data_IF_440145835421
#
_entry.id   IF_440145835421
#
_cell.length_a   1.000
_cell.length_b   1.000
_cell.length_c   1.000
_cell.angle_alpha   90.00
_cell.angle_beta   90.00
_cell.angle_gamma   90.00
#
_symmetry.space_group_name_H-M   'P 1'
#
loop_
_entity.id
_entity.type
_entity.pdbx_description
1 polymer ?
#
# COMPACT_ATOMS: atom_id res chain seq x y z
N UNK A 1 12.02 -16.60 -4.00
CA UNK A 1 12.32 -14.85 -3.64
C UNK A 1 11.09 -13.73 -4.08
N UNK A 2 11.26 -13.01 -3.96
CA UNK A 2 10.05 -11.88 -4.60
C UNK A 2 10.62 -10.91 -5.57
N UNK A 3 10.36 -10.77 -6.31
CA UNK A 3 10.24 -9.66 -7.58
C UNK A 3 9.82 -8.18 -7.59
N UNK A 4 10.30 -7.03 -8.02
CA UNK A 4 10.02 -6.10 -8.01
C UNK A 4 10.27 -5.36 -9.50
N UNK A 5 9.54 -4.84 -10.35
CA UNK A 5 9.92 -4.51 -11.30
C UNK A 5 9.82 -2.85 -11.34
N UNK A 6 11.42 -2.14 -11.50
CA UNK A 6 10.65 -0.47 -11.87
C UNK A 6 11.17 -0.08 -13.48
N UNK A 7 10.59 0.71 -13.82
CA UNK A 7 10.97 1.10 -15.04
C UNK A 7 11.20 2.76 -15.53
N UNK A 8 12.11 3.04 -16.51
CA UNK A 8 12.42 4.50 -16.15
C UNK A 8 11.96 4.16 -18.33
N UNK A 9 11.24 5.61 -18.48
CA UNK A 9 10.60 6.32 -17.93
C UNK A 9 9.23 5.24 -17.18
N UNK A 10 8.46 5.70 -16.52
CA UNK A 10 7.47 5.22 -15.34
C UNK A 10 6.59 6.49 -15.71
N UNK A 11 5.06 6.24 -16.99
CA UNK A 11 4.92 4.87 -17.26
C UNK A 11 5.75 4.55 -18.36
N UNK A 12 5.89 3.44 -19.10
CA UNK A 12 6.29 3.30 -20.09
C UNK A 12 5.93 3.39 -21.30
N UNK A 13 6.77 4.00 -22.51
CA UNK A 13 5.49 4.78 -23.50
C UNK A 13 6.31 4.41 -24.49
N UNK A 14 5.26 3.98 -25.82
CA UNK A 14 4.98 3.25 -27.22
C UNK A 14 6.02 4.48 -27.45
N UNK A 15 6.67 3.86 -28.65
CA UNK A 15 7.34 4.36 -29.98
C UNK A 15 6.51 5.34 -30.70
N UNK A 16 6.98 6.30 -30.82
CA UNK A 16 5.82 7.30 -31.82
C UNK A 16 6.29 6.75 -33.31
N UNK A 17 5.18 6.69 -34.30
CA UNK A 17 4.98 6.46 -35.57
C UNK A 17 6.19 6.45 -36.39
N UNK A 18 6.91 7.69 -36.05
CA UNK A 18 8.31 8.46 -36.67
C UNK A 18 9.57 9.20 -35.72
N UNK A 19 10.44 8.87 -35.89
CA UNK A 19 11.68 9.58 -35.56
C UNK A 19 12.28 8.22 -34.82
N UNK A 20 13.23 8.44 -34.07
CA UNK A 20 13.78 7.70 -32.86
C UNK A 20 12.68 6.71 -32.04
N UNK A 21 13.01 5.59 -31.59
CA UNK A 21 12.15 4.55 -30.72
C UNK A 21 12.59 5.68 -29.53
N UNK A 22 11.32 5.53 -28.70
CA UNK A 22 11.24 5.38 -27.28
C UNK A 22 12.00 3.92 -26.20
N UNK A 23 12.85 4.53 -25.53
CA UNK A 23 13.66 3.82 -24.91
C UNK A 23 12.90 3.54 -23.31
N UNK A 24 13.25 2.13 -23.05
CA UNK A 24 12.88 1.89 -21.18
C UNK A 24 13.63 1.11 -21.23
N UNK A 25 13.90 1.08 -19.57
CA UNK A 25 15.38 0.66 -18.67
C UNK A 25 14.02 0.10 -17.81
N UNK A 26 14.71 -1.16 -17.68
CA UNK A 26 13.75 -2.27 -16.64
C UNK A 26 15.01 -2.44 -15.68
N UNK A 27 14.85 -2.17 -14.44
CA UNK A 27 15.33 -2.58 -13.09
C UNK A 27 14.35 -3.49 -12.37
N UNK A 28 15.02 -4.39 -12.49
CA UNK A 28 14.69 -6.21 -11.83
C UNK A 28 15.56 -6.06 -10.52
N UNK A 29 14.42 -5.49 -9.13
CA UNK A 29 15.05 -6.05 -7.46
C UNK A 29 14.53 -6.94 -7.23
N UNK A 30 15.57 -8.17 -6.34
CA UNK A 30 15.22 -9.52 -6.11
C UNK A 30 15.48 -8.98 -4.83
N UNK A 31 14.31 -9.91 -3.86
CA UNK A 31 14.37 -10.22 -2.56
C UNK A 31 14.21 -11.23 -1.67
N UNK A 32 14.95 -11.43 -1.02
CA UNK A 32 14.64 -12.81 -0.06
C UNK A 32 14.32 -12.34 1.40
N UNK A 33 12.78 -12.75 1.54
CA UNK A 33 12.05 -12.46 2.73
C UNK A 33 12.11 -13.38 4.11
N UNK A 34 12.78 -14.72 3.19
CA UNK A 34 12.26 -15.87 4.03
C UNK A 34 13.08 -16.11 5.53
N UNK A 35 14.38 -15.36 5.62
CA UNK A 35 15.20 -15.01 6.74
C UNK A 35 16.34 -16.10 6.72
N UNK A 36 16.01 -17.51 5.71
CA UNK A 36 16.96 -18.49 5.37
C UNK A 36 17.49 -18.13 4.18
N UNK A 37 18.93 -18.33 3.70
CA UNK A 37 19.88 -18.55 3.02
C UNK A 37 18.83 -19.10 1.55
N UNK A 38 19.18 -18.68 0.18
CA UNK A 38 18.62 -19.20 -1.16
C UNK A 38 19.99 -19.18 -2.17
N UNK A 39 20.36 -20.79 -2.73
CA UNK A 39 21.38 -20.76 -3.23
C UNK A 39 20.15 -20.68 -5.02
N UNK A 40 20.68 -19.65 -5.41
CA UNK A 40 20.25 -18.90 -6.57
C UNK A 40 21.76 -19.35 -8.36
N UNK A 41 20.90 -20.02 -9.29
CA UNK A 41 21.72 -20.87 -9.89
C UNK A 41 21.57 -19.92 -11.18
N UNK A 42 20.22 -19.28 -11.68
CA UNK A 42 20.05 -18.21 -12.48
C UNK A 42 18.81 -17.64 -12.47
N UNK A 43 18.36 -16.58 -12.78
CA UNK A 43 17.61 -15.68 -13.16
C UNK A 43 17.23 -15.18 -14.75
N UNK A 44 16.38 -15.90 -15.64
CA UNK A 44 16.02 -15.31 -16.89
C UNK A 44 14.67 -14.17 -16.31
N UNK A 45 15.42 -12.95 -17.33
CA UNK A 45 14.24 -12.70 -17.69
C UNK A 45 14.07 -12.12 -19.38
N UNK A 46 12.73 -12.50 -19.35
CA UNK A 46 12.44 -12.35 -20.99
C UNK A 46 11.06 -11.49 -21.17
N UNK A 47 10.81 -11.54 -22.61
CA UNK A 47 9.79 -10.54 -23.15
C UNK A 47 9.11 -10.73 -24.33
N UNK A 48 8.37 -10.67 -25.15
CA UNK A 48 7.95 -10.82 -26.47
C UNK A 48 8.39 -9.86 -27.12
N UNK A 49 8.93 -10.44 -28.64
CA UNK A 49 9.44 -9.27 -29.46
C UNK A 49 8.52 -9.26 -30.72
N UNK A 50 8.22 -8.03 -31.35
CA UNK A 50 7.48 -7.87 -32.84
C UNK A 50 6.93 -6.21 -32.49
N UNK A 51 5.71 -6.43 -33.30
CA UNK A 51 5.15 -5.04 -33.52
C UNK A 51 3.58 -5.23 -33.22
N UNK A 52 3.15 -6.19 -32.10
CA UNK A 52 2.22 -6.20 -31.38
C UNK A 52 2.05 -5.68 -30.15
N UNK A 53 0.61 -5.16 -29.50
CA UNK A 53 0.10 -4.61 -28.07
C UNK A 53 0.73 -5.07 -27.02
N UNK A 54 1.04 -7.07 -27.37
CA UNK A 54 1.74 -7.80 -26.39
C UNK A 54 3.52 -8.13 -26.35
N UNK A 55 3.78 -7.49 -27.09
CA UNK A 55 5.03 -7.54 -27.34
C UNK A 55 5.76 -6.37 -27.06
N UNK A 56 7.07 -6.30 -25.79
CA UNK A 56 7.77 -5.32 -25.75
C UNK A 56 8.47 -4.34 -27.02
N UNK A 57 8.86 -4.99 -27.29
CA UNK A 57 10.43 -4.77 -28.53
C UNK A 57 10.04 -5.26 -30.17
N UNK A 58 10.42 -4.40 -31.24
CA UNK A 58 10.89 -5.07 -32.11
C UNK A 58 12.35 -5.40 -32.27
N UNK A 59 12.85 -4.93 -31.39
CA UNK A 59 14.24 -4.76 -31.37
C UNK A 59 15.58 -4.68 -30.52
N UNK A 60 16.20 -6.19 -30.48
CA UNK A 60 16.90 -6.27 -28.83
C UNK A 60 18.27 -5.91 -28.89
N UNK A 61 18.07 -5.34 -30.22
CA UNK A 61 19.83 -5.31 -30.41
C UNK A 61 20.25 -3.89 -29.86
N UNK A 62 21.50 -3.72 -29.14
CA UNK A 62 22.13 -2.14 -28.27
C UNK A 62 21.52 -2.52 -26.73
N UNK A 63 20.47 -3.75 -26.39
CA UNK A 63 20.10 -3.52 -25.16
C UNK A 63 21.39 -3.54 -24.05
N UNK A 64 21.30 -2.77 -22.90
CA UNK A 64 22.45 -2.72 -21.90
C UNK A 64 21.86 -3.61 -21.16
N UNK A 65 23.00 -3.98 -20.22
CA UNK A 65 22.98 -4.83 -19.10
C UNK A 65 23.69 -3.80 -17.58
N UNK A 66 23.43 -3.84 -16.52
CA UNK A 66 24.25 -3.47 -15.34
C UNK A 66 23.36 -4.74 -13.84
N UNK A 67 24.31 -5.69 -13.82
CA UNK A 67 24.35 -6.72 -13.08
C UNK A 67 25.26 -6.66 -11.56
N UNK A 68 24.89 -7.13 -10.46
CA UNK A 68 25.82 -7.15 -9.32
C UNK A 68 27.16 -7.17 -9.45
N UNK A 69 27.74 -7.41 -7.90
CA UNK A 69 28.66 -7.87 -8.34
C UNK A 69 29.08 -9.58 -8.41
N UNK A 70 29.89 -10.13 -9.01
CA UNK A 70 30.08 -11.32 -9.00
C UNK A 70 28.36 -12.06 -9.87
N UNK A 71 28.11 -11.39 -10.55
CA UNK A 71 27.11 -12.12 -11.13
C UNK A 71 27.44 -11.66 -13.08
N UNK A 72 27.04 -12.39 -13.80
CA UNK A 72 27.30 -12.42 -15.33
C UNK A 72 25.93 -12.03 -15.66
N UNK A 73 26.00 -12.00 -17.63
CA UNK A 73 24.32 -12.20 -18.05
C UNK A 73 24.47 -12.05 -19.38
N UNK A 74 24.31 -13.39 -19.77
CA UNK A 74 24.08 -13.90 -21.12
C UNK A 74 22.58 -13.20 -22.08
N UNK A 75 22.55 -13.02 -23.20
CA UNK A 75 21.53 -12.83 -24.00
C UNK A 75 21.27 -13.53 -24.98
N UNK A 76 20.10 -14.16 -25.52
CA UNK A 76 19.92 -15.05 -26.41
C UNK A 76 18.42 -14.34 -26.80
N UNK A 77 18.55 -13.84 -28.13
CA UNK A 77 17.05 -12.98 -28.64
C UNK A 77 16.60 -12.19 -27.22
N UNK A 78 15.47 -12.43 -26.90
CA UNK A 78 14.83 -11.53 -25.77
C UNK A 78 14.82 -11.71 -24.23
N UNK A 79 16.17 -13.17 -24.44
CA UNK A 79 16.06 -13.82 -23.21
C UNK A 79 17.39 -13.04 -22.33
N UNK A 80 17.53 -13.07 -20.94
CA UNK A 80 18.51 -12.35 -20.40
C UNK A 80 18.78 -13.28 -19.31
N UNK A 81 19.44 -14.32 -19.13
CA UNK A 81 19.53 -14.94 -18.36
C UNK A 81 21.20 -14.64 -17.39
N UNK A 82 20.55 -14.10 -16.24
CA UNK A 82 21.60 -13.95 -15.15
C UNK A 82 22.36 -15.03 -14.48
N UNK A 83 23.54 -15.23 -14.26
CA UNK A 83 24.21 -15.99 -13.54
C UNK A 83 25.28 -15.07 -12.15
N UNK A 84 25.52 -16.13 -11.34
CA UNK A 84 26.38 -15.82 -10.52
C UNK A 84 27.91 -16.58 -11.20
N UNK A 85 28.49 -15.68 -11.01
CA UNK A 85 30.10 -16.44 -11.39
C UNK A 85 30.30 -17.37 -10.52
N UNK A 86 30.26 -17.04 -9.13
CA UNK A 86 30.76 -18.06 -7.91
C UNK A 86 29.53 -18.68 -7.27
N UNK A 87 29.17 -19.85 -6.66
CA UNK A 87 28.41 -20.05 -6.01
C UNK A 87 28.45 -19.66 -4.63
N UNK A 88 28.83 -18.67 -3.82
CA UNK A 88 28.49 -17.91 -2.83
C UNK A 88 28.27 -16.76 -3.57
N UNK A 89 28.26 -16.22 -4.67
CA UNK A 89 27.49 -14.88 -5.34
C UNK A 89 25.82 -15.40 -5.53
N UNK A 90 25.54 -16.83 -5.61
CA UNK A 90 24.30 -17.07 -5.69
C UNK A 90 23.57 -17.42 -4.55
N UNK A 91 24.29 -16.95 -3.11
CA UNK A 91 23.94 -16.98 -2.06
C UNK A 91 23.18 -15.95 -1.67
N UNK A 92 21.71 -15.93 -2.01
CA UNK A 92 20.85 -14.98 -1.67
C UNK A 92 20.34 -14.84 0.11
N UNK A 93 21.02 -13.35 0.22
CA UNK A 93 20.30 -13.41 1.77
C UNK A 93 19.28 -11.86 1.91
N UNK A 94 19.41 -12.01 3.19
CA UNK A 94 18.32 -10.66 3.31
C UNK A 94 19.04 -9.02 2.44
N UNK A 95 20.18 -9.44 2.16
CA UNK A 95 20.28 -8.49 1.03
C UNK A 95 19.65 -8.31 -0.42
N UNK A 96 19.04 -7.68 -1.13
CA UNK A 96 18.63 -8.07 -2.36
C UNK A 96 19.46 -7.61 -3.65
N UNK A 97 19.20 -8.35 -4.45
CA UNK A 97 19.72 -7.92 -6.20
C UNK A 97 19.23 -6.83 -7.11
N UNK A 98 20.02 -6.56 -7.47
CA UNK A 98 19.56 -5.42 -8.77
C UNK A 98 19.83 -5.69 -10.11
N UNK A 99 19.15 -6.32 -10.73
CA UNK A 99 19.66 -6.08 -12.46
C UNK A 99 18.79 -5.53 -13.01
N UNK A 100 19.34 -4.72 -14.17
CA UNK A 100 19.23 -3.84 -14.97
C UNK A 100 19.00 -3.76 -16.54
N UNK A 101 17.94 -4.03 -16.95
CA UNK A 101 18.06 -3.89 -18.96
C UNK A 101 18.16 -2.57 -19.23
N UNK A 102 19.15 -1.57 -20.18
CA UNK A 102 19.04 -0.40 -19.77
C UNK A 102 18.57 -0.54 -21.68
N UNK A 103 17.89 1.02 -22.35
CA UNK A 103 17.86 1.20 -24.18
C UNK A 103 17.23 0.00 -24.28
N UNK A 104 16.16 -0.46 -23.88
CA UNK A 104 15.08 -1.46 -24.95
C UNK A 104 14.38 -0.32 -25.69
N UNK A 105 13.94 -0.45 -27.05
CA UNK A 105 13.49 -0.09 -27.81
C UNK A 105 12.21 -0.62 -27.81
N UNK A 106 11.05 0.42 -27.11
CA UNK A 106 9.90 0.01 -26.60
C UNK A 106 9.65 -0.05 -28.05
N UNK A 107 8.19 -1.06 -28.61
CA UNK A 107 7.78 -0.87 -30.26
C UNK A 107 6.58 -0.03 -30.14
N UNK A 108 5.82 0.60 -31.24
CA UNK A 108 5.00 1.49 -31.40
C UNK A 108 3.44 1.51 -30.98
N UNK A 109 3.29 0.03 -30.96
CA UNK A 109 2.08 -0.14 -30.34
C UNK A 109 1.62 -0.08 -28.81
N UNK A 110 0.97 0.66 -28.23
CA UNK A 110 0.28 0.79 -27.42
C UNK A 110 -0.35 -0.54 -26.76
N UNK A 111 -0.22 -0.98 -25.54
CA UNK A 111 -0.83 -2.51 -24.78
C UNK A 111 -0.14 -2.94 -23.86
N UNK A 112 -0.41 -4.28 -23.13
CA UNK A 112 0.04 -4.76 -22.42
C UNK A 112 1.13 -5.92 -22.58
N UNK A 113 2.09 -5.82 -21.97
CA UNK A 113 2.88 -6.82 -22.38
C UNK A 113 3.24 -7.70 -20.78
N UNK A 114 4.09 -9.19 -21.12
CA UNK A 114 4.19 -10.03 -20.14
C UNK A 114 5.65 -10.12 -19.90
N UNK A 115 6.27 -9.70 -18.95
CA UNK A 115 7.89 -9.84 -18.73
C UNK A 115 7.55 -10.74 -17.64
N UNK A 116 8.45 -11.89 -18.29
CA UNK A 116 8.60 -13.57 -18.03
C UNK A 116 9.70 -13.03 -16.63
N UNK A 117 9.55 -13.63 -15.49
CA UNK A 117 10.71 -13.91 -14.82
C UNK A 117 10.60 -15.38 -14.86
N UNK A 118 12.15 -16.21 -15.04
CA UNK A 118 12.36 -17.39 -14.64
C UNK A 118 13.17 -17.79 -13.83
N UNK A 119 13.50 -18.00 -12.58
CA UNK A 119 14.38 -18.60 -11.35
C UNK A 119 14.42 -19.92 -11.20
N UNK A 120 15.93 -20.10 -11.50
CA UNK A 120 16.44 -21.24 -10.79
C UNK A 120 17.29 -21.08 -9.47
N UNK A 121 16.26 -21.71 -8.55
CA UNK A 121 17.00 -21.74 -6.86
C UNK A 121 16.91 -22.64 -6.09
N UNK A 122 17.34 -23.08 -4.87
CA UNK A 122 16.61 -23.88 -4.25
C UNK A 122 15.62 -23.60 -3.06
N UNK A 123 14.89 -24.70 -3.10
CA UNK A 123 12.99 -24.16 -2.23
C UNK A 123 14.13 -23.69 -0.45
N UNK A 124 13.52 -23.14 -0.01
CA UNK A 124 13.64 -22.61 1.16
C UNK A 124 13.07 -23.38 2.33
N UNK A 125 11.40 -24.18 1.74
CA UNK A 125 10.98 -24.44 2.56
C UNK A 125 11.62 -26.17 2.63
N UNK A 126 12.59 -26.69 2.18
CA UNK A 126 12.82 -27.78 2.10
C UNK A 126 13.98 -28.08 3.05
N UNK A 127 13.86 -29.44 3.69
CA UNK A 127 14.98 -30.26 4.48
C UNK A 127 16.30 -30.12 3.65
N UNK A 128 17.26 -29.66 4.12
CA UNK A 128 18.45 -29.65 3.23
C UNK A 128 19.26 -31.09 3.09
N UNK A 129 19.41 -30.89 1.98
CA UNK A 129 20.37 -30.40 0.71
C UNK A 129 18.65 -30.64 0.15
N UNK A 130 18.17 -28.68 -0.11
CA UNK A 130 17.03 -28.65 -0.88
C UNK A 130 16.93 -28.81 -2.54
N UNK A 131 16.32 -29.36 -3.05
CA UNK A 131 16.57 -29.37 -4.36
C UNK A 131 16.30 -28.33 -5.45
N UNK A 132 17.11 -27.75 -6.22
CA UNK A 132 16.76 -27.07 -7.14
C UNK A 132 14.89 -26.87 -8.09
N UNK A 133 14.56 -25.46 -7.70
CA UNK A 133 13.25 -25.61 -8.46
C UNK A 133 13.32 -24.38 -9.43
N UNK A 134 12.12 -25.00 -10.72
CA UNK A 134 12.38 -23.99 -11.51
C UNK A 134 11.11 -22.97 -10.99
N UNK A 135 11.07 -21.98 -11.01
CA UNK A 135 9.54 -20.44 -10.58
C UNK A 135 9.44 -19.87 -11.67
N UNK A 136 8.30 -19.58 -12.35
CA UNK A 136 8.02 -18.48 -13.66
C UNK A 136 7.30 -17.64 -12.98
N UNK A 137 7.58 -16.48 -12.89
CA UNK A 137 6.46 -15.60 -12.56
C UNK A 137 6.33 -14.43 -13.36
N UNK A 138 5.28 -14.09 -14.21
CA UNK A 138 4.71 -13.02 -14.92
C UNK A 138 3.93 -11.75 -14.51
N UNK A 139 5.07 -10.51 -15.12
CA UNK A 139 4.81 -9.32 -14.44
C UNK A 139 4.02 -8.57 -15.80
N UNK A 140 2.87 -7.96 -15.39
CA UNK A 140 1.88 -7.54 -16.89
C UNK A 140 2.48 -5.71 -16.93
N UNK A 141 3.32 -5.51 -17.76
CA UNK A 141 3.40 -4.20 -17.53
C UNK A 141 2.78 -3.47 -18.98
N UNK A 142 2.53 -2.44 -18.49
CA UNK A 142 1.86 -1.54 -19.76
C UNK A 142 2.59 -0.42 -20.87
N UNK A 143 2.90 -0.46 -22.19
CA UNK A 143 3.19 0.49 -22.67
C UNK A 143 1.83 1.46 -23.07
N UNK A 144 2.06 2.61 -22.76
CA UNK A 144 1.09 3.86 -23.06
C UNK A 144 1.47 4.32 -24.47
N UNK A 145 0.68 5.42 -25.06
CA UNK A 145 1.15 6.29 -26.24
C UNK A 145 2.01 7.29 -26.09
N UNK A 146 2.86 7.21 -26.74
CA UNK A 146 3.81 8.63 -26.87
C UNK A 146 3.40 9.34 -26.36
N UNK A 147 4.63 10.14 -25.87
CA UNK A 147 4.19 11.39 -24.39
C UNK A 147 3.16 11.37 -23.39
N UNK A 148 2.49 10.26 -23.55
CA UNK A 148 1.58 9.60 -22.22
C UNK A 148 2.55 10.00 -21.14
N UNK A 149 1.60 10.69 -19.90
CA UNK A 149 2.31 11.33 -18.75
C UNK A 149 1.62 11.71 -17.52
N UNK A 150 1.77 11.08 -16.05
CA UNK A 150 1.06 11.73 -14.90
C UNK A 150 2.00 11.89 -14.08
N UNK A 151 1.84 13.03 -13.73
CA UNK A 151 2.73 13.26 -12.67
C UNK A 151 2.15 12.98 -11.00
N UNK A 152 3.33 12.61 -10.00
CA UNK A 152 2.55 12.29 -9.05
C UNK A 152 1.92 13.91 -8.50
N UNK A 153 0.70 13.10 -7.82
CA UNK A 153 -0.25 14.06 -7.29
C UNK A 153 0.16 14.29 -6.01
N UNK A 154 -0.20 15.84 -5.39
CA UNK A 154 0.23 16.78 -4.47
C UNK A 154 -0.72 17.00 -3.37
N UNK A 155 -0.50 17.31 -2.17
CA UNK A 155 -1.57 17.88 -1.63
C UNK A 155 -0.70 18.88 -0.86
N UNK A 156 -1.83 20.06 -0.61
CA UNK A 156 -1.42 21.51 0.12
C UNK A 156 -0.83 21.37 1.33
N UNK A 157 -1.03 19.81 1.84
CA UNK A 157 -0.94 19.73 3.73
C UNK A 157 -0.39 18.48 3.70
N UNK A 158 0.88 18.17 4.34
CA UNK A 158 1.41 16.77 4.82
C UNK A 158 0.53 16.08 5.83
N UNK A 159 -0.10 16.53 6.99
CA UNK A 159 -0.35 16.48 8.01
C UNK A 159 -1.76 17.15 7.98
N UNK A 160 -2.76 16.72 8.82
CA UNK A 160 -4.27 16.94 9.14
C UNK A 160 -4.47 16.50 10.92
N UNK A 161 -5.20 17.67 10.77
CA UNK A 161 -6.10 16.56 11.95
C UNK A 161 -7.02 15.99 11.10
N UNK A 162 -8.09 14.77 12.29
CA UNK A 162 -9.12 14.11 11.59
C UNK A 162 -10.44 14.93 11.63
N UNK A 163 -11.00 14.53 10.56
CA UNK A 163 -12.11 16.17 10.32
C UNK A 163 -11.59 17.26 9.60
N UNK A 164 -10.53 17.92 9.18
CA UNK A 164 -9.82 18.71 8.64
C UNK A 164 -10.17 18.01 6.92
N UNK A 165 -9.92 19.27 6.31
CA UNK A 165 -10.03 19.02 4.78
C UNK A 165 -8.54 19.16 4.38
N UNK A 166 -8.19 18.66 2.83
CA UNK A 166 -7.24 18.27 1.86
C UNK A 166 -7.15 18.50 0.69
N UNK A 167 -6.89 19.66 -0.03
CA UNK A 167 -6.79 20.16 -1.35
C UNK A 167 -5.71 19.06 -1.68
N UNK A 168 -6.33 17.73 -2.68
CA UNK A 168 -5.30 17.47 -3.69
C UNK A 168 -5.19 17.64 -5.23
N UNK A 169 -4.07 17.55 -5.36
CA UNK A 169 -3.70 18.80 -7.02
C UNK A 169 -3.30 17.44 -7.81
N UNK A 170 -3.52 17.42 -9.09
CA UNK A 170 -3.00 16.57 -10.17
C UNK A 170 -2.59 17.29 -11.74
N UNK A 171 -1.58 16.28 -12.50
CA UNK A 171 -1.44 16.78 -13.39
C UNK A 171 -1.08 16.01 -14.19
N UNK A 172 -1.52 15.40 -15.39
CA UNK A 172 -1.72 14.31 -16.51
C UNK A 172 -1.90 14.82 -17.80
N UNK A 173 -1.87 13.88 -18.98
CA UNK A 173 -2.27 14.12 -20.37
C UNK A 173 -3.47 13.71 -20.59
N UNK A 174 -4.14 14.76 -21.44
CA UNK A 174 -5.58 14.72 -21.80
C UNK A 174 -6.10 13.81 -22.55
N UNK A 175 -7.21 13.44 -23.31
CA UNK A 175 -7.75 12.31 -24.36
C UNK A 175 -7.12 13.13 -25.59
N UNK A 176 -6.75 12.51 -26.70
CA UNK A 176 -6.25 12.76 -27.41
C UNK A 176 -6.75 11.53 -29.38
N UNK A 177 -6.54 12.47 -30.05
CA UNK A 177 -6.94 11.65 -31.29
C UNK A 177 -7.04 10.04 -31.40
N UNK A 178 -6.14 9.93 -30.43
CA UNK A 178 -5.75 7.43 -30.66
C UNK A 178 -5.82 7.44 -29.58
N UNK A 179 -6.40 8.32 -28.21
CA UNK A 179 -6.82 7.80 -27.06
C UNK A 179 -7.90 8.20 -26.01
N UNK A 180 -8.61 7.91 -25.22
CA UNK A 180 -9.34 8.52 -24.29
C UNK A 180 -8.81 8.44 -23.16
N UNK A 181 -7.98 9.28 -21.86
CA UNK A 181 -7.62 9.01 -20.55
C UNK A 181 -8.98 9.95 -19.81
N UNK A 182 -9.64 8.86 -18.85
CA UNK A 182 -10.23 9.09 -17.91
C UNK A 182 -10.04 9.20 -16.51
N UNK A 183 -9.81 10.02 -15.60
CA UNK A 183 -9.46 10.15 -14.24
C UNK A 183 -10.41 9.92 -13.18
N UNK A 184 -9.98 9.38 -12.34
CA UNK A 184 -10.61 9.01 -11.08
C UNK A 184 -9.70 9.07 -9.65
N UNK A 185 -10.36 9.47 -8.28
CA UNK A 185 -9.69 9.35 -7.37
C UNK A 185 -10.11 8.17 -6.52
N UNK A 186 -9.39 7.63 -5.85
CA UNK A 186 -9.82 6.48 -4.78
C UNK A 186 -9.35 6.69 -3.42
N UNK A 187 -9.78 6.14 -2.37
CA UNK A 187 -8.99 6.38 -0.82
C UNK A 187 -10.24 5.75 0.07
N UNK A 188 -9.70 5.34 0.92
CA UNK A 188 -10.45 4.76 2.29
C UNK A 188 -10.94 5.85 3.42
N UNK A 189 -12.15 6.45 3.37
CA UNK A 189 -12.84 7.54 4.51
C UNK A 189 -12.29 7.25 5.96
N UNK A 190 -12.75 8.04 6.76
CA UNK A 190 -12.41 7.91 8.18
C UNK A 190 -13.68 6.87 9.15
N UNK A 191 -13.90 6.34 8.13
CA UNK A 191 -14.62 5.11 8.43
C UNK A 191 -14.27 4.09 8.19
N UNK A 192 -13.51 3.88 6.93
CA UNK A 192 -12.91 2.80 6.55
C UNK A 192 -13.37 2.34 5.31
N UNK A 193 -14.63 3.33 4.62
CA UNK A 193 -15.11 3.00 3.44
C UNK A 193 -14.42 3.85 2.30
N UNK A 194 -14.29 2.62 1.50
CA UNK A 194 -13.52 2.81 -0.22
C UNK A 194 -14.63 4.15 -0.95
N UNK A 195 -13.98 5.25 -1.33
CA UNK A 195 -14.86 6.57 -1.83
C UNK A 195 -13.95 6.53 -3.22
N UNK A 196 -15.21 6.80 -4.08
CA UNK A 196 -14.56 7.07 -5.69
C UNK A 196 -14.95 8.39 -5.93
N UNK A 197 -14.18 9.14 -6.40
CA UNK A 197 -14.45 10.22 -7.10
C UNK A 197 -14.32 10.38 -8.48
N UNK A 198 -15.28 10.47 -9.44
CA UNK A 198 -15.05 10.20 -10.85
C UNK A 198 -15.54 11.64 -11.66
N UNK A 199 -15.70 12.75 -10.85
CA UNK A 199 -16.15 13.96 -11.49
C UNK A 199 -15.76 15.03 -9.99
N UNK A 200 -15.72 16.03 -10.87
CA UNK A 200 -15.99 17.75 -9.89
C UNK A 200 -16.90 17.83 -8.89
N UNK A 201 -16.91 18.53 -7.54
CA UNK A 201 -17.51 18.78 -6.88
C UNK A 201 -19.00 19.35 -7.36
N UNK A 202 -20.09 18.76 -7.26
CA UNK A 202 -21.42 20.02 -8.00
C UNK A 202 -21.78 19.61 -9.41
N UNK A 203 -20.47 18.74 -10.50
CA UNK A 203 -20.63 18.32 -11.74
C UNK A 203 -20.29 16.94 -12.03
N UNK A 204 -22.02 16.25 -11.51
CA UNK A 204 -21.81 15.28 -11.93
C UNK A 204 -21.47 14.07 -12.67
N UNK A 205 -21.89 15.11 -14.09
CA UNK A 205 -22.00 14.34 -15.29
C UNK A 205 -20.34 14.83 -16.16
N UNK A 206 -19.80 15.80 -15.73
CA UNK A 206 -18.32 15.94 -16.08
C UNK A 206 -17.36 14.89 -15.37
N UNK A 207 -16.82 14.68 -16.41
CA UNK A 207 -15.29 13.69 -15.42
C UNK A 207 -14.33 14.45 -15.07
N UNK A 208 -13.24 13.96 -14.18
CA UNK A 208 -12.21 15.04 -13.83
C UNK A 208 -11.69 15.19 -14.79
N UNK A 209 -11.02 16.23 -14.82
CA UNK A 209 -10.05 16.64 -16.21
C UNK A 209 -8.66 16.66 -15.30
N UNK A 210 -7.75 16.03 -16.89
CA UNK A 210 -6.07 16.05 -16.93
C UNK A 210 -5.51 16.69 -15.86
N UNK A 211 -5.77 18.06 -15.72
CA UNK A 211 -5.17 18.94 -14.78
C UNK A 211 -6.12 19.13 -13.58
N UNK A 212 -6.63 18.97 -12.72
CA UNK A 212 -7.68 19.40 -11.54
C UNK A 212 -6.96 19.45 -10.25
N UNK A 213 -7.73 19.94 -9.48
CA UNK A 213 -7.62 19.72 -7.90
C UNK A 213 -9.10 19.08 -7.33
N UNK A 214 -9.41 18.61 -6.00
CA UNK A 214 -10.30 18.38 -5.30
C UNK A 214 -10.06 18.60 -3.71
N UNK A 215 -10.78 18.97 -3.28
CA UNK A 215 -10.72 18.95 -2.14
C UNK A 215 -11.45 17.84 -1.22
N UNK A 216 -11.43 17.61 -0.36
CA UNK A 216 -11.45 16.30 0.37
C UNK A 216 -11.71 16.32 1.78
N UNK A 217 -12.96 16.40 2.33
CA UNK A 217 -13.32 16.73 3.29
C UNK A 217 -13.62 16.12 4.67
N UNK A 218 -13.22 14.51 4.55
CA UNK A 218 -13.07 12.87 5.30
C UNK A 218 -12.27 12.60 5.04
N UNK A 219 -10.84 12.91 5.00
CA UNK A 219 -9.80 12.16 5.31
C UNK A 219 -9.31 11.78 6.75
N UNK A 220 -9.52 9.97 6.79
CA UNK A 220 -9.21 10.18 8.67
C UNK A 220 -8.98 9.18 9.19
N UNK A 221 -8.68 7.97 8.02
CA UNK A 221 -7.29 6.81 8.31
C UNK A 221 -5.84 7.90 8.68
N UNK A 222 -5.44 7.17 9.43
CA UNK A 222 -3.42 7.78 9.38
C UNK A 222 -2.68 6.17 8.93
N UNK A 223 -2.28 6.52 7.92
CA UNK A 223 -1.86 7.57 6.91
C UNK A 223 -3.29 7.69 5.85
N UNK A 224 -3.63 8.81 5.29
CA UNK A 224 -5.15 8.36 4.61
C UNK A 224 -4.35 8.65 3.27
N UNK A 225 -4.70 7.45 2.20
CA UNK A 225 -3.81 7.24 0.88
C UNK A 225 -4.50 7.80 -0.28
N UNK A 226 -4.39 8.49 -1.11
CA UNK A 226 -4.84 8.93 -2.12
C UNK A 226 -4.51 8.49 -3.37
N UNK A 227 -5.37 7.38 -3.99
CA UNK A 227 -4.90 6.30 -5.43
C UNK A 227 -5.20 7.60 -6.66
N UNK A 228 -4.60 8.26 -7.62
CA UNK A 228 -4.97 8.99 -8.54
C UNK A 228 -5.05 7.95 -9.70
N UNK A 229 -5.68 6.93 -10.49
CA UNK A 229 -6.44 6.31 -11.54
C UNK A 229 -6.76 6.56 -12.39
N UNK A 230 -5.96 6.14 -13.18
CA UNK A 230 -6.29 7.16 -14.98
C UNK A 230 -6.32 5.46 -15.86
N UNK A 231 -7.25 5.88 -16.24
CA UNK A 231 -7.64 4.79 -17.38
C UNK A 231 -8.00 5.47 -18.74
N UNK A 232 -6.80 4.36 -19.38
CA UNK A 232 -6.28 4.94 -21.30
C UNK A 232 -6.68 4.01 -22.11
N UNK A 233 -8.57 4.45 -22.75
CA UNK A 233 -8.56 3.71 -23.65
C UNK A 233 -7.55 4.02 -25.12
N UNK A 234 -7.34 3.30 -25.34
CA UNK A 234 -6.47 3.49 -26.83
C UNK A 234 -7.62 2.68 -27.63
N UNK A 235 -7.31 3.91 -29.29
CA UNK A 235 -8.15 3.22 -30.13
C UNK A 235 -7.97 2.03 -31.01
N UNK A 236 -9.01 0.70 -31.19
CA UNK A 236 -8.14 -0.57 -31.45
C UNK A 236 -7.79 -1.24 -30.24
N UNK A 237 -7.48 -1.03 -29.22
CA UNK A 237 -7.44 -1.98 -28.02
C UNK A 237 -8.39 -2.81 -27.04
N UNK A 238 -8.67 -3.93 -27.20
CA UNK A 238 -9.93 -4.44 -26.65
C UNK A 238 -10.19 -4.07 -24.93
N UNK A 239 -8.76 -4.00 -24.29
CA UNK A 239 -8.87 -3.54 -22.95
C UNK A 239 -8.26 -2.12 -22.47
N UNK A 240 -8.41 -1.37 -21.66
CA UNK A 240 -7.96 -0.20 -21.62
C UNK A 240 -6.68 -0.74 -21.06
N UNK A 241 -5.60 0.35 -20.59
CA UNK A 241 -4.52 0.40 -19.91
C UNK A 241 -4.94 1.44 -18.84
N UNK A 242 -4.56 0.44 -17.46
CA UNK A 242 -4.55 1.45 -16.24
C UNK A 242 -3.26 1.85 -15.44
N UNK A 243 -3.13 3.21 -14.78
CA UNK A 243 -1.93 3.77 -14.96
C UNK A 243 -2.73 3.79 -13.37
N UNK A 244 -1.58 4.12 -12.21
CA UNK A 244 -2.04 4.42 -10.91
C UNK A 244 -0.63 5.29 -10.09
N UNK A 245 -1.03 6.44 -9.51
CA UNK A 245 -0.05 7.66 -8.78
C UNK A 245 -0.98 7.58 -7.30
N UNK A 246 -0.53 7.71 -6.41
CA UNK A 246 -0.41 7.98 -5.05
C UNK A 246 -0.04 9.37 -4.12
N UNK A 247 -0.42 9.65 -3.33
CA UNK A 247 -0.23 11.31 -2.41
C UNK A 247 -0.52 10.33 -0.86
N UNK A 248 -0.06 10.79 -0.39
CA UNK A 248 -0.53 10.40 1.50
C UNK A 248 -0.89 11.93 1.91
N UNK A 249 -1.53 11.62 3.12
CA UNK A 249 -1.51 12.89 4.86
C UNK A 249 -1.76 11.73 6.12
N UNK A 250 -0.80 12.21 6.42
CA UNK A 250 -0.45 12.06 7.96
C UNK A 250 -2.12 12.29 8.34
N UNK A 251 -2.76 11.81 9.34
CA UNK A 251 -4.15 12.07 9.78
C UNK A 251 -3.88 12.09 11.48
N UNK A 252 -3.83 13.17 11.98
CA UNK A 252 -3.54 13.45 13.78
C UNK A 252 -4.80 13.20 14.50
N UNK A 253 -5.11 11.42 15.04
CA UNK A 253 -6.04 11.47 15.48
C UNK A 253 -6.09 12.11 16.70
N UNK A 254 -7.12 12.46 17.83
CA UNK A 254 -7.39 13.13 18.82
C UNK A 254 -6.85 11.75 20.13
N UNK A 255 -5.99 12.18 20.81
CA UNK A 255 -5.61 11.76 21.89
C UNK A 255 -6.75 11.00 22.88
N UNK A 256 -7.18 9.82 23.36
CA UNK A 256 -8.24 9.10 24.14
C UNK A 256 -7.40 10.24 25.61
N UNK A 257 -8.71 10.30 26.28
CA UNK A 257 -8.72 11.33 27.65
C UNK A 257 -9.97 10.38 28.09
N UNK A 258 -9.44 11.00 29.58
CA UNK A 258 -10.41 10.82 30.53
C UNK A 258 -10.44 12.36 31.21
N UNK A 259 -11.46 12.70 31.36
CA UNK A 259 -11.66 14.67 31.30
C UNK A 259 -12.06 14.19 32.89
N UNK A 260 -13.07 13.71 33.14
CA UNK A 260 -12.98 13.71 34.57
C UNK A 260 -13.22 12.02 34.97
N UNK A 261 -13.24 11.45 36.45
CA UNK A 261 -13.66 10.04 36.59
C UNK A 261 -13.88 10.86 38.08
N UNK A 262 -15.12 10.16 38.87
CA UNK A 262 -15.26 10.49 40.17
C UNK A 262 -16.49 9.63 41.33
N UNK A 263 -16.40 10.03 42.22
CA UNK A 263 -17.14 8.84 42.90
C UNK A 263 -18.13 9.88 44.26
N UNK A 264 -18.99 9.61 44.72
CA UNK A 264 -20.03 10.51 45.15
C UNK A 264 -21.04 9.46 45.81
N UNK A 265 -21.10 9.67 46.93
CA UNK A 265 -20.82 10.11 47.90
C UNK A 265 -19.46 9.64 48.06
N UNK A 266 -18.16 10.59 49.18
CA UNK A 266 -16.74 9.38 49.11
C UNK A 266 -16.32 8.77 50.45
N UNK A 267 -17.57 8.69 51.02
CA UNK A 267 -17.58 8.05 52.02
C UNK A 267 -18.61 7.80 52.89
N UNK A 268 -19.15 6.21 53.26
CA UNK A 268 -20.45 5.82 53.41
C UNK A 268 -20.08 5.41 55.10
N UNK A 269 -21.17 5.71 56.12
CA UNK A 269 -21.26 4.68 57.27
C UNK A 269 -22.20 3.35 57.54
N UNK A 270 -21.43 2.17 57.46
CA UNK A 270 -21.86 1.26 57.51
C UNK A 270 -23.36 0.92 58.36
N UNK A 271 -23.92 0.33 58.08
CA UNK A 271 -25.50 -0.42 58.28
C UNK A 271 -26.62 0.01 57.37
N UNK A 272 -26.63 1.33 56.46
CA UNK A 272 -27.96 1.37 55.78
C UNK A 272 -27.82 0.97 54.13
N UNK A 273 -27.80 -0.18 53.75
CA UNK A 273 -27.54 -0.50 52.09
C UNK A 273 -26.55 0.86 51.34
N UNK A 274 -25.55 0.71 51.33
CA UNK A 274 -24.72 2.30 50.88
C UNK A 274 -24.17 1.74 49.57
N UNK A 275 -24.87 2.61 48.33
CA UNK A 275 -24.31 2.81 47.42
C UNK A 275 -23.50 3.92 46.80
N UNK A 276 -22.48 3.96 45.86
CA UNK A 276 -22.08 5.33 45.37
C UNK A 276 -22.14 5.31 43.96
N UNK A 277 -22.06 6.60 44.27
CA UNK A 277 -22.35 6.63 42.68
C UNK A 277 -20.91 7.31 41.67
N UNK A 278 -20.01 6.67 40.78
CA UNK A 278 -19.14 6.85 39.79
C UNK A 278 -19.58 7.83 38.66
N UNK A 279 -19.14 8.63 38.72
CA UNK A 279 -19.17 9.89 37.48
C UNK A 279 -18.03 9.91 36.34
N UNK A 280 -18.21 9.84 35.02
CA UNK A 280 -17.28 9.89 34.09
C UNK A 280 -17.54 11.35 32.93
N UNK A 281 -16.11 11.51 32.76
CA UNK A 281 -16.57 12.18 31.16
C UNK A 281 -15.21 11.59 30.61
N UNK A 282 -15.22 11.09 29.56
CA UNK A 282 -14.10 10.27 28.06
C UNK A 282 -13.99 11.03 27.65
N UNK A 283 -12.97 11.29 26.33
CA UNK A 283 -13.37 11.80 24.70
C UNK A 283 -11.99 10.65 24.22
N UNK A 284 -12.48 11.16 22.67
CA UNK A 284 -11.83 10.13 21.73
C UNK A 284 -11.28 8.72 22.19
N UNK A 285 -12.43 8.02 22.54
CA UNK A 285 -12.39 6.64 23.22
C UNK A 285 -13.18 5.90 22.55
N UNK A 286 -13.50 4.65 22.48
CA UNK A 286 -14.81 3.47 21.57
C UNK A 286 -15.20 2.73 22.86
N UNK A 287 -14.03 2.38 23.39
CA UNK A 287 -13.97 1.67 24.86
C UNK A 287 -13.37 1.88 26.38
N UNK A 288 -14.02 1.96 27.34
CA UNK A 288 -12.94 2.03 28.49
C UNK A 288 -13.36 0.44 29.54
N UNK A 289 -12.87 0.45 30.49
CA UNK A 289 -12.89 -0.28 31.69
C UNK A 289 -12.89 0.16 32.96
N UNK A 290 -13.62 -0.12 34.21
CA UNK A 290 -13.47 0.10 35.39
C UNK A 290 -13.80 -1.14 36.06
N UNK A 291 -12.16 -0.96 36.91
CA UNK A 291 -11.67 -1.75 37.59
C UNK A 291 -11.92 -1.67 39.20
N UNK A 292 -13.15 -2.45 40.11
CA UNK A 292 -12.78 -1.98 41.49
C UNK A 292 -11.95 -3.10 42.09
N UNK A 293 -11.04 -2.71 42.96
CA UNK A 293 -9.97 -3.17 43.35
C UNK A 293 -10.15 -2.91 45.17
N UNK A 294 -10.87 -4.00 45.77
CA UNK A 294 -11.29 -4.25 46.88
C UNK A 294 -10.53 -4.02 48.27
N UNK A 295 -9.09 -3.63 47.88
CA UNK A 295 -8.16 -3.47 49.21
C UNK A 295 -7.34 -4.52 49.33
N UNK A 296 -6.41 -4.46 50.35
CA UNK A 296 -5.47 -5.74 50.51
C UNK A 296 -6.22 -7.24 51.20
N UNK A 297 -6.15 -8.32 50.63
CA UNK A 297 -6.63 -9.09 50.58
C UNK A 297 -7.96 -9.88 49.52
N UNK A 298 -8.59 -8.39 48.92
CA UNK A 298 -10.04 -7.60 48.13
C UNK A 298 -9.17 -8.96 46.84
N UNK A 299 -10.33 -9.27 45.69
CA UNK A 299 -9.96 -9.43 44.28
C UNK A 299 -10.01 -8.08 43.34
N UNK A 300 -9.38 -8.06 42.42
CA UNK A 300 -9.84 -7.15 41.69
C UNK A 300 -10.91 -7.63 40.32
N UNK A 301 -11.80 -6.86 40.06
CA UNK A 301 -13.26 -7.09 39.13
C UNK A 301 -13.21 -6.11 38.38
N UNK A 302 -13.54 -6.67 37.04
CA UNK A 302 -14.38 -5.86 36.12
C UNK A 302 -16.00 -5.55 36.68
N UNK A 303 -16.13 -4.25 36.39
CA UNK A 303 -17.37 -3.32 36.08
C UNK A 303 -18.07 -3.77 34.83
N UNK A 304 -19.56 -4.32 34.79
CA UNK A 304 -20.16 -4.66 33.52
C UNK A 304 -20.96 -2.89 33.01
N UNK A 305 -19.95 -1.92 33.27
CA UNK A 305 -20.80 -0.99 32.87
C UNK A 305 -20.79 -0.33 31.25
N UNK A 306 -22.10 -0.38 30.72
CA UNK A 306 -22.41 0.40 29.35
C UNK A 306 -21.61 1.37 28.80
N UNK A 307 -20.68 1.62 27.67
CA UNK A 307 -20.13 2.36 27.70
C UNK A 307 -21.36 3.80 27.13
N UNK A 308 -20.31 4.79 27.66
CA UNK A 308 -20.78 6.16 27.21
C UNK A 308 -19.94 6.95 27.44
N UNK A 309 -19.84 8.07 26.85
CA UNK A 309 -18.81 9.18 26.85
C UNK A 309 -18.94 10.03 28.16
N UNK A 310 -20.01 9.98 28.19
CA UNK A 310 -20.76 10.61 29.83
C UNK A 310 -21.30 10.29 30.63
N UNK A 311 -21.15 9.46 31.96
CA UNK A 311 -22.06 8.69 32.43
C UNK A 311 -22.07 8.44 33.80
N UNK A 312 -22.90 7.32 34.80
CA UNK A 312 -22.71 7.71 36.22
C UNK A 312 -23.04 5.94 36.30
N UNK A 313 -22.49 5.47 36.64
CA UNK A 313 -22.97 3.95 37.61
C UNK A 313 -23.29 4.04 38.96
N UNK A 314 -24.04 3.16 39.32
CA UNK A 314 -24.13 2.82 41.00
C UNK A 314 -23.70 1.43 41.15
N UNK A 315 -22.74 1.83 42.25
CA UNK A 315 -22.15 0.94 42.79
C UNK A 315 -22.43 0.58 44.18
N UNK A 316 -22.28 -1.02 44.60
CA UNK A 316 -22.54 -1.34 45.95
C UNK A 316 -21.03 -1.65 46.30
N UNK A 317 -20.98 -1.48 47.65
CA UNK A 317 -19.44 -1.78 47.74
C UNK A 317 -19.56 -3.06 48.43
N UNK A 318 -18.69 -4.23 47.92
CA UNK A 318 -18.70 -5.36 49.12
C UNK A 318 -17.39 -5.66 50.19
N UNK A 319 -16.85 -4.55 49.94
CA UNK A 319 -15.24 -4.55 51.12
C UNK A 319 -15.84 -2.91 51.46
N UNK A 320 -14.65 -2.99 52.95
CA UNK A 320 -14.47 -1.05 53.55
C UNK A 320 -13.82 -0.35 52.67
N UNK A 321 -12.84 -1.31 51.83
CA UNK A 321 -12.07 -0.54 51.18
C UNK A 321 -12.06 -0.54 49.89
N UNK A 322 -12.60 -0.36 48.57
CA UNK A 322 -12.53 -0.42 47.11
C UNK A 322 -12.37 0.87 46.58
N UNK A 323 -10.67 0.83 45.68
CA UNK A 323 -10.22 1.15 44.96
C UNK A 323 -10.76 1.41 43.24
N UNK A 324 -11.36 1.74 42.57
CA UNK A 324 -12.33 2.20 41.31
C UNK A 324 -11.22 3.01 40.56
N UNK A 325 -10.69 2.08 39.49
CA UNK A 325 -9.78 2.92 38.41
C UNK A 325 -10.61 2.96 37.19
N UNK A 326 -10.70 3.93 36.39
CA UNK A 326 -11.09 3.63 34.82
C UNK A 326 -9.63 3.14 34.03
N UNK A 327 -9.74 2.63 33.03
CA UNK A 327 -9.17 2.95 31.74
C UNK A 327 -9.50 2.87 30.44
N UNK A 328 -9.31 3.56 29.91
CA UNK A 328 -9.40 3.15 28.33
C UNK A 328 -8.40 2.40 27.22
N UNK A 329 -9.35 2.11 26.84
CA UNK A 329 -9.09 0.89 25.94
C UNK A 329 -8.97 1.35 24.38
N UNK A 330 -7.53 0.88 23.96
CA UNK A 330 -7.60 1.45 22.59
C UNK A 330 -7.95 0.04 22.07
N UNK A 331 -8.67 0.27 20.92
CA UNK A 331 -9.03 -0.52 19.87
C UNK A 331 -7.97 -1.31 18.90
N UNK A 332 -7.15 -2.15 19.29
CA UNK A 332 -6.59 -2.85 19.13
C UNK A 332 -7.33 -3.66 17.87
N UNK A 333 -7.40 -3.20 16.72
CA UNK A 333 -7.72 -4.32 15.81
C UNK A 333 -7.19 -5.47 15.66
N UNK A 334 -8.14 -6.38 16.68
CA UNK A 334 -7.62 -7.57 16.47
C UNK A 334 -7.46 -8.37 14.87
N UNK A 335 -7.00 -8.28 14.09
CA UNK A 335 -6.37 -9.16 13.06
C UNK A 335 -6.49 -9.83 13.69
N UNK A 336 -7.38 -11.25 14.01
CA UNK A 336 -7.50 -12.58 13.85
C UNK A 336 -6.03 -13.13 12.72
N UNK A 337 -4.92 -13.14 13.72
CA UNK A 337 -4.46 -14.28 12.77
C UNK A 337 -5.11 -15.69 13.24
N UNK A 338 -5.61 -15.87 12.60
CA UNK A 338 -6.07 -17.37 12.14
C UNK A 338 -5.07 -17.93 11.25
N UNK A 339 -3.96 -18.59 11.64
CA UNK A 339 -2.77 -19.70 11.02
C UNK A 339 -3.80 -20.72 10.14
#
# INVERSE_FOLDING_TARGET
MDYAVNTTPDPIQASPSTGNPNTVTLEIVVSNSSGDMITCNSIAVSFLTGTDAEELSSDTSGIGNTVPTGWSMQQSGSIFTFSPDTEEAGQISGQGLTFVLSNIKVNQQPGTFQLTITEDASDPDAIPPAPEENRTINIPLSKFPPQFYVDDPTTNHSIINKGDSVLLSWSGSSSSGNYTATYSIEYENGDGNKVTISHPKGQPTQPLPAVGSYEIDDAGLDPTVFYLQVTVQVQGLDHPLYYTKSASVTVIQPKPAINSFSIAPNSVVPGQGLSFTLSWTVSNVTDFQIIANDGPGGQSRRLDVPFSLEGTYVVYPIQLQTTYSMQLLSSSRNESEEI
#
